data_IF_655697532763
#
_entry.id   IF_655697532763
#
_cell.length_a   1.000
_cell.length_b   1.000
_cell.length_c   1.000
_cell.angle_alpha   90.00
_cell.angle_beta   90.00
_cell.angle_gamma   90.00
#
_symmetry.space_group_name_H-M   'P 1'
#
loop_
_entity.id
_entity.type
_entity.pdbx_description
1 polymer ?
#
# COMPACT_ATOMS: atom_id res chain seq x y z
N UNK A 1 66.98 -23.24 -100.06
CA UNK A 1 67.36 -24.40 -101.17
C UNK A 1 66.99 -25.71 -100.08
N UNK A 2 66.38 -26.35 -100.68
CA UNK A 2 65.72 -27.24 -100.05
C UNK A 2 66.64 -28.49 -100.10
N UNK A 3 67.05 -30.35 -99.56
CA UNK A 3 67.67 -30.42 -99.46
C UNK A 3 67.69 -31.32 -101.06
N UNK A 4 66.52 -31.71 -101.55
CA UNK A 4 65.90 -32.04 -102.86
C UNK A 4 66.51 -30.93 -103.86
N UNK A 5 66.30 -29.96 -104.17
CA UNK A 5 67.04 -29.13 -104.94
C UNK A 5 69.09 -28.96 -104.98
N UNK A 6 69.30 -29.50 -103.51
CA UNK A 6 70.93 -29.45 -103.63
C UNK A 6 71.19 -31.02 -104.39
N UNK A 7 70.15 -31.70 -104.32
CA UNK A 7 70.77 -33.18 -105.07
C UNK A 7 70.10 -33.35 -106.31
N UNK A 8 69.04 -32.76 -107.00
CA UNK A 8 69.15 -32.23 -107.99
C UNK A 8 69.83 -30.94 -108.90
N UNK A 9 70.68 -30.33 -108.50
CA UNK A 9 71.70 -29.43 -108.79
C UNK A 9 72.72 -31.04 -109.00
N UNK A 10 73.09 -31.72 -108.55
CA UNK A 10 74.45 -32.72 -108.68
C UNK A 10 73.86 -33.55 -109.52
N UNK A 11 72.77 -33.98 -109.80
CA UNK A 11 72.13 -34.95 -110.84
C UNK A 11 72.36 -34.03 -112.28
N UNK A 12 72.34 -32.45 -112.06
CA UNK A 12 72.49 -31.84 -113.77
C UNK A 12 74.03 -31.80 -113.91
N UNK A 13 74.47 -31.18 -112.39
CA UNK A 13 76.59 -31.35 -112.82
C UNK A 13 77.12 -32.37 -113.20
N UNK A 14 76.52 -33.38 -112.92
CA UNK A 14 76.77 -35.04 -113.31
C UNK A 14 76.93 -35.32 -114.37
N UNK A 15 74.92 -34.95 -114.65
CA UNK A 15 74.44 -35.08 -116.13
C UNK A 15 75.54 -34.64 -117.47
N UNK A 16 75.97 -33.14 -117.34
CA UNK A 16 76.55 -32.14 -117.69
C UNK A 16 78.01 -32.76 -117.44
N UNK A 17 78.56 -33.17 -116.73
CA UNK A 17 79.88 -33.92 -117.20
C UNK A 17 79.79 -34.83 -117.98
N UNK A 18 79.10 -35.87 -117.66
CA UNK A 18 79.08 -37.44 -118.72
C UNK A 18 78.24 -36.79 -119.81
N UNK A 19 77.96 -35.87 -120.32
CA UNK A 19 77.65 -35.31 -121.46
C UNK A 19 79.34 -34.66 -122.33
N UNK A 20 79.91 -33.84 -121.61
CA UNK A 20 81.59 -33.49 -121.90
C UNK A 20 82.33 -34.51 -121.82
N UNK A 21 82.58 -35.68 -121.34
CA UNK A 21 82.94 -37.04 -121.41
C UNK A 21 83.03 -37.56 -122.26
N UNK A 22 81.19 -37.65 -123.21
CA UNK A 22 81.06 -38.56 -124.05
C UNK A 22 81.22 -37.57 -125.91
N UNK A 23 81.63 -36.70 -125.66
CA UNK A 23 81.85 -35.64 -126.54
C UNK A 23 83.45 -35.41 -126.52
N UNK A 24 84.35 -35.97 -125.95
CA UNK A 24 85.74 -35.37 -125.77
C UNK A 24 86.40 -36.70 -127.08
N UNK A 25 86.86 -36.35 -128.26
CA UNK A 25 87.21 -37.18 -129.21
C UNK A 25 88.59 -38.00 -128.56
N UNK A 26 88.71 -39.23 -128.77
CA UNK A 26 89.86 -40.29 -128.28
C UNK A 26 91.44 -39.73 -128.58
N UNK A 27 91.31 -38.47 -128.94
CA UNK A 27 93.04 -38.42 -129.30
C UNK A 27 93.33 -37.44 -128.24
N UNK A 28 92.11 -36.71 -127.23
CA UNK A 28 92.73 -35.94 -126.30
C UNK A 28 92.94 -36.57 -125.01
N UNK A 29 92.33 -37.49 -124.95
CA UNK A 29 92.51 -38.05 -123.64
C UNK A 29 92.58 -39.87 -123.42
N UNK A 30 93.24 -40.29 -122.26
CA UNK A 30 93.33 -42.03 -122.54
C UNK A 30 91.95 -42.35 -122.65
N UNK A 31 91.52 -43.16 -123.32
CA UNK A 31 90.54 -43.64 -123.39
C UNK A 31 89.98 -45.10 -122.08
N UNK A 32 90.68 -45.31 -121.51
CA UNK A 32 90.87 -46.17 -120.30
C UNK A 32 90.54 -45.69 -119.23
N UNK A 33 91.03 -44.12 -119.03
CA UNK A 33 90.35 -42.74 -118.12
C UNK A 33 89.23 -42.39 -118.56
N UNK A 34 88.81 -42.34 -119.69
CA UNK A 34 87.19 -41.92 -120.03
C UNK A 34 86.73 -42.74 -119.92
N UNK A 35 86.61 -44.07 -120.09
CA UNK A 35 85.71 -44.93 -119.63
C UNK A 35 85.23 -44.94 -118.00
N UNK A 36 86.44 -45.04 -117.27
CA UNK A 36 86.41 -45.54 -115.84
C UNK A 36 85.86 -44.29 -115.23
N UNK A 37 86.06 -42.80 -115.98
CA UNK A 37 85.22 -41.25 -115.59
C UNK A 37 83.70 -41.71 -115.95
N UNK A 38 83.15 -42.21 -117.13
CA UNK A 38 81.96 -42.37 -117.36
C UNK A 38 81.59 -43.38 -116.38
N UNK A 39 81.95 -44.41 -115.93
CA UNK A 39 81.51 -45.39 -115.35
C UNK A 39 81.23 -45.09 -113.87
N UNK A 40 82.08 -44.21 -113.42
CA UNK A 40 82.04 -43.68 -111.97
C UNK A 40 80.67 -42.79 -112.24
N UNK A 41 80.76 -42.35 -113.56
CA UNK A 41 79.52 -40.64 -113.32
C UNK A 41 78.04 -40.99 -113.35
N UNK A 42 78.08 -42.11 -114.07
CA UNK A 42 76.93 -43.26 -114.41
C UNK A 42 76.74 -44.03 -113.25
N UNK A 43 77.21 -44.29 -112.45
CA UNK A 43 77.04 -44.84 -110.51
C UNK A 43 76.66 -43.85 -109.97
N UNK A 44 76.83 -42.87 -109.79
CA UNK A 44 76.95 -41.55 -108.81
C UNK A 44 75.47 -41.04 -108.96
N UNK A 45 75.32 -41.16 -110.68
CA UNK A 45 74.39 -40.60 -111.53
C UNK A 45 72.85 -41.22 -111.14
N UNK A 46 72.69 -42.48 -111.09
CA UNK A 46 71.95 -43.43 -110.49
C UNK A 46 71.82 -43.43 -109.43
N UNK A 47 73.20 -43.61 -108.39
CA UNK A 47 72.55 -42.96 -106.94
C UNK A 47 71.31 -42.23 -106.56
N UNK A 48 72.08 -41.07 -106.70
CA UNK A 48 71.71 -39.54 -106.87
C UNK A 48 70.38 -39.68 -107.23
N UNK A 49 70.11 -40.38 -108.29
CA UNK A 49 68.70 -40.06 -108.84
C UNK A 49 67.77 -41.44 -108.07
N UNK A 50 68.00 -42.18 -107.14
CA UNK A 50 67.60 -42.90 -106.79
C UNK A 50 67.15 -42.32 -104.80
N UNK A 51 68.14 -41.22 -104.68
CA UNK A 51 67.92 -40.85 -103.59
C UNK A 51 67.29 -39.36 -103.41
N UNK A 52 66.94 -38.88 -104.61
CA UNK A 52 65.98 -37.99 -105.08
C UNK A 52 64.73 -38.62 -105.00
N UNK A 53 64.54 -40.10 -105.50
CA UNK A 53 63.21 -40.32 -105.59
C UNK A 53 62.44 -40.71 -103.87
N UNK A 54 63.67 -41.46 -103.41
CA UNK A 54 63.40 -41.51 -101.70
C UNK A 54 62.99 -40.41 -100.89
N UNK A 55 64.14 -39.34 -100.77
CA UNK A 55 63.77 -38.45 -100.43
C UNK A 55 62.38 -37.68 -100.47
N UNK A 56 61.58 -37.50 -101.86
CA UNK A 56 60.98 -37.01 -102.31
C UNK A 56 59.57 -38.25 -101.54
N UNK A 57 59.93 -39.62 -101.35
CA UNK A 57 58.79 -40.40 -100.75
C UNK A 57 58.76 -40.00 -99.09
N UNK A 58 59.99 -39.92 -98.54
CA UNK A 58 59.92 -39.47 -96.93
C UNK A 58 59.11 -38.14 -96.88
N UNK A 59 59.18 -37.29 -97.76
CA UNK A 59 59.04 -35.91 -97.53
C UNK A 59 57.73 -35.69 -97.59
N UNK A 60 56.72 -36.44 -98.71
CA UNK A 60 55.26 -36.74 -98.78
C UNK A 60 54.83 -37.42 -97.43
N UNK A 61 55.17 -38.95 -97.03
CA UNK A 61 55.40 -39.21 -95.65
C UNK A 61 55.34 -38.03 -94.47
N UNK A 62 56.31 -37.34 -94.55
CA UNK A 62 56.51 -36.89 -93.45
C UNK A 62 55.06 -35.74 -93.15
N UNK A 63 54.66 -34.80 -94.59
CA UNK A 63 53.35 -34.41 -94.62
C UNK A 63 52.11 -34.74 -94.37
N UNK A 64 51.92 -36.01 -94.75
CA UNK A 64 50.91 -36.53 -94.21
C UNK A 64 50.78 -37.16 -92.89
N UNK A 65 52.26 -37.30 -92.45
CA UNK A 65 52.12 -37.56 -90.73
C UNK A 65 51.71 -35.97 -89.95
N UNK A 66 52.28 -35.01 -90.38
CA UNK A 66 52.47 -33.99 -90.08
C UNK A 66 50.55 -33.36 -89.97
N UNK A 67 50.20 -33.54 -91.07
CA UNK A 67 48.44 -33.29 -91.19
C UNK A 67 47.47 -34.20 -90.51
N UNK A 68 48.27 -35.49 -90.30
CA UNK A 68 47.36 -36.22 -89.22
C UNK A 68 47.45 -36.03 -87.66
N UNK A 69 48.64 -35.18 -87.62
CA UNK A 69 49.05 -35.08 -86.47
C UNK A 69 48.07 -33.60 -85.84
N UNK A 70 47.95 -33.07 -87.03
CA UNK A 70 46.95 -31.61 -86.96
C UNK A 70 45.85 -31.79 -86.62
N UNK A 71 45.31 -33.04 -87.10
CA UNK A 71 43.78 -33.50 -87.30
C UNK A 71 43.22 -34.54 -86.12
N UNK A 72 44.37 -34.79 -85.79
CA UNK A 72 44.70 -35.38 -84.14
C UNK A 72 43.96 -34.28 -83.18
N UNK A 73 45.41 -33.28 -83.00
CA UNK A 73 45.04 -32.44 -82.06
C UNK A 73 43.67 -31.33 -82.47
N UNK A 74 43.28 -31.21 -83.45
CA UNK A 74 41.95 -30.75 -83.44
C UNK A 74 40.65 -31.54 -82.85
N UNK A 75 40.99 -32.99 -82.88
CA UNK A 75 39.34 -33.67 -82.51
C UNK A 75 39.43 -33.94 -81.06
N UNK A 76 41.18 -33.53 -80.63
CA UNK A 76 41.01 -33.65 -79.19
C UNK A 76 40.74 -32.36 -78.38
N UNK A 77 40.70 -31.23 -79.30
CA UNK A 77 41.10 -29.82 -78.77
C UNK A 77 38.85 -30.13 -78.82
N UNK A 78 38.05 -30.51 -79.73
CA UNK A 78 36.64 -30.87 -79.52
C UNK A 78 36.34 -31.69 -78.64
N UNK A 79 36.85 -32.82 -78.39
CA UNK A 79 36.43 -34.04 -77.26
C UNK A 79 36.85 -32.83 -76.23
N UNK A 80 37.87 -31.85 -75.81
CA UNK A 80 37.77 -31.12 -74.63
C UNK A 80 36.73 -30.36 -74.44
N UNK A 81 36.83 -29.70 -75.65
CA UNK A 81 34.97 -28.57 -75.32
C UNK A 81 34.71 -28.96 -74.63
N UNK A 82 34.41 -30.74 -75.48
CA UNK A 82 32.93 -31.26 -75.03
C UNK A 82 32.54 -31.93 -73.57
N UNK A 83 33.83 -32.23 -73.25
CA UNK A 83 34.12 -32.46 -71.87
C UNK A 83 33.89 -31.38 -71.16
N UNK A 84 34.60 -29.99 -71.13
CA UNK A 84 34.04 -29.16 -70.29
C UNK A 84 32.73 -28.45 -70.49
N UNK A 85 32.08 -28.34 -71.14
CA UNK A 85 30.49 -28.09 -71.99
C UNK A 85 30.02 -29.34 -70.14
N UNK A 86 30.12 -30.28 -71.07
CA UNK A 86 29.23 -31.62 -70.14
C UNK A 86 29.35 -31.40 -68.37
N UNK A 87 30.67 -31.08 -68.53
CA UNK A 87 31.26 -30.48 -66.89
C UNK A 87 30.40 -29.57 -66.45
N UNK A 88 30.30 -28.72 -67.12
CA UNK A 88 29.98 -27.41 -66.16
C UNK A 88 28.37 -27.50 -66.02
N UNK A 89 27.65 -28.45 -67.52
CA UNK A 89 26.30 -28.38 -67.50
C UNK A 89 25.87 -29.67 -66.06
N UNK A 90 26.57 -30.70 -65.87
CA UNK A 90 26.74 -31.19 -64.98
C UNK A 90 26.73 -30.58 -63.35
N UNK A 91 27.55 -29.92 -63.15
CA UNK A 91 27.16 -29.18 -62.02
C UNK A 91 26.69 -27.66 -62.06
N UNK A 92 26.24 -27.62 -62.92
CA UNK A 92 25.28 -26.30 -62.68
C UNK A 92 23.57 -27.14 -62.17
N UNK A 93 23.68 -28.39 -62.77
CA UNK A 93 22.75 -28.95 -62.48
C UNK A 93 22.03 -29.70 -60.89
N UNK A 94 23.87 -30.12 -60.63
CA UNK A 94 24.00 -30.40 -58.80
C UNK A 94 23.69 -29.04 -58.16
N UNK A 95 24.09 -28.15 -58.55
CA UNK A 95 23.97 -26.86 -57.61
C UNK A 95 22.70 -26.62 -57.77
N UNK A 96 22.40 -26.73 -58.42
CA UNK A 96 20.74 -26.07 -58.40
C UNK A 96 20.05 -27.40 -57.87
N UNK A 97 20.02 -28.47 -57.98
CA UNK A 97 19.77 -29.57 -56.94
C UNK A 97 19.94 -29.18 -55.66
N UNK A 98 20.97 -29.09 -55.07
CA UNK A 98 21.34 -28.70 -53.92
C UNK A 98 20.64 -27.78 -53.01
N UNK A 99 20.33 -26.13 -54.58
CA UNK A 99 19.82 -25.49 -53.64
C UNK A 99 18.28 -25.28 -53.45
N UNK A 100 17.67 -26.12 -54.39
CA UNK A 100 16.34 -26.65 -53.95
C UNK A 100 15.92 -27.54 -52.76
N UNK A 101 16.91 -28.96 -52.66
CA UNK A 101 17.13 -29.28 -51.34
C UNK A 101 16.85 -28.04 -49.99
N UNK A 102 18.43 -27.57 -49.59
CA UNK A 102 18.78 -26.91 -48.85
C UNK A 102 17.38 -25.70 -48.78
N UNK A 103 16.41 -25.05 -50.17
CA UNK A 103 15.85 -24.07 -49.67
C UNK A 103 14.35 -24.93 -48.77
N UNK A 104 14.11 -25.86 -49.66
CA UNK A 104 12.72 -26.91 -49.12
C UNK A 104 12.83 -27.39 -48.10
N UNK A 105 14.03 -27.27 -47.46
CA UNK A 105 14.92 -28.17 -45.74
C UNK A 105 14.33 -26.86 -44.68
N UNK A 106 14.90 -25.59 -45.77
CA UNK A 106 14.98 -24.05 -44.42
C UNK A 106 13.47 -24.44 -44.08
N UNK A 107 12.33 -23.80 -45.40
CA UNK A 107 11.00 -24.11 -45.38
C UNK A 107 10.69 -25.06 -44.60
N UNK A 108 10.42 -25.85 -44.16
CA UNK A 108 9.87 -27.09 -43.13
C UNK A 108 10.36 -26.52 -42.20
N UNK A 109 11.96 -26.61 -41.80
CA UNK A 109 12.51 -25.74 -40.63
C UNK A 109 11.61 -25.09 -40.13
N UNK A 110 11.50 -23.53 -40.67
CA UNK A 110 10.91 -22.33 -40.62
C UNK A 110 9.61 -22.90 -40.33
N UNK A 111 8.23 -22.86 -41.11
CA UNK A 111 7.36 -23.65 -41.03
C UNK A 111 6.95 -24.64 -39.44
N UNK A 112 7.68 -25.69 -39.37
CA UNK A 112 7.79 -26.29 -37.94
C UNK A 112 7.88 -25.37 -36.76
N UNK A 113 8.89 -24.55 -37.20
CA UNK A 113 8.97 -23.48 -35.74
C UNK A 113 8.04 -22.49 -35.65
N UNK A 114 7.56 -21.99 -36.56
CA UNK A 114 6.64 -21.23 -36.25
C UNK A 114 5.02 -21.52 -36.22
N UNK A 115 4.93 -23.28 -36.58
CA UNK A 115 4.10 -23.68 -35.97
C UNK A 115 3.78 -24.00 -34.60
N UNK A 116 5.27 -24.67 -34.15
CA UNK A 116 5.77 -24.86 -32.70
C UNK A 116 5.00 -23.52 -31.48
N UNK A 117 6.02 -22.30 -32.10
CA UNK A 117 5.79 -20.79 -31.66
C UNK A 117 4.26 -20.33 -31.36
N UNK A 118 3.88 -20.32 -32.69
CA UNK A 118 1.59 -20.24 -32.39
C UNK A 118 1.18 -20.78 -31.67
N UNK A 119 1.77 -21.81 -31.22
CA UNK A 119 1.03 -23.30 -30.36
C UNK A 119 1.43 -22.67 -28.74
N UNK A 120 2.52 -22.65 -28.45
CA UNK A 120 3.59 -21.93 -27.49
C UNK A 120 2.33 -20.82 -27.30
N UNK A 121 2.81 -19.93 -27.95
CA UNK A 121 2.26 -18.73 -27.70
C UNK A 121 0.54 -18.87 -27.39
N UNK A 122 -0.38 -19.66 -28.04
CA UNK A 122 -1.93 -20.02 -27.94
C UNK A 122 -1.86 -20.15 -26.76
N UNK A 123 -0.61 -21.85 -26.07
CA UNK A 123 -1.04 -22.09 -24.84
C UNK A 123 -0.46 -21.20 -23.42
N UNK A 124 0.51 -19.78 -23.90
CA UNK A 124 0.65 -19.12 -22.74
C UNK A 124 -0.67 -18.09 -22.67
N UNK A 125 -1.36 -17.39 -23.63
CA UNK A 125 -2.38 -16.90 -23.48
C UNK A 125 -4.03 -17.58 -22.98
N UNK A 126 -3.62 -19.38 -23.49
CA UNK A 126 -5.24 -19.92 -22.82
C UNK A 126 -4.82 -19.72 -21.46
N UNK A 127 -3.54 -20.44 -20.62
CA UNK A 127 -2.70 -19.92 -19.39
C UNK A 127 -3.08 -18.39 -18.45
N UNK A 128 -2.92 -17.35 -19.32
CA UNK A 128 -2.75 -16.00 -18.72
C UNK A 128 -4.41 -15.84 -18.78
N UNK A 129 -5.24 -15.94 -19.70
CA UNK A 129 -6.79 -15.84 -19.60
C UNK A 129 -7.81 -16.15 -18.90
N UNK A 130 -7.43 -17.26 -17.69
CA UNK A 130 -8.19 -18.04 -16.60
C UNK A 130 -7.79 -16.86 -15.46
N UNK A 131 -6.24 -16.56 -15.54
CA UNK A 131 -5.79 -15.87 -14.02
C UNK A 131 -6.29 -14.04 -14.74
N UNK A 132 -6.07 -13.61 -15.63
CA UNK A 132 -6.62 -12.45 -15.84
C UNK A 132 -7.97 -12.05 -15.82
N UNK A 133 -9.22 -13.16 -15.97
CA UNK A 133 -10.38 -12.73 -15.52
C UNK A 133 -10.62 -13.06 -13.98
N UNK A 134 -9.96 -14.05 -13.54
CA UNK A 134 -9.89 -14.19 -12.47
C UNK A 134 -9.76 -12.62 -11.77
N UNK A 135 -8.93 -12.35 -11.72
CA UNK A 135 -7.75 -11.02 -11.50
C UNK A 135 -9.12 -9.80 -11.72
N UNK A 136 -9.61 -9.61 -13.04
CA UNK A 136 -10.85 -8.50 -13.30
C UNK A 136 -12.05 -8.10 -12.13
N UNK A 137 -12.36 -9.75 -12.41
CA UNK A 137 -13.31 -10.16 -11.44
C UNK A 137 -13.43 -9.78 -9.77
N UNK A 138 -11.87 -9.91 -9.36
CA UNK A 138 -11.31 -9.38 -7.94
C UNK A 138 -11.42 -8.12 -7.86
N UNK A 139 -11.00 -7.67 -9.07
CA UNK A 139 -10.89 -6.01 -9.00
C UNK A 139 -12.41 -5.51 -8.70
N UNK A 140 -13.54 -6.28 -9.88
CA UNK A 140 -14.85 -5.31 -10.35
C UNK A 140 -15.61 -5.53 -8.36
N UNK A 141 -15.36 -6.90 -7.71
CA UNK A 141 -15.57 -7.00 -6.22
C UNK A 141 -15.40 -6.04 -5.37
N UNK A 142 -13.91 -5.47 -5.71
CA UNK A 142 -13.32 -4.75 -4.72
C UNK A 142 -14.00 -3.39 -4.76
N UNK A 143 -13.78 -2.57 -6.04
CA UNK A 143 -14.70 -1.48 -6.63
C UNK A 143 -16.06 -1.49 -5.89
N UNK A 144 -16.90 -2.81 -6.53
CA UNK A 144 -18.35 -2.56 -5.89
C UNK A 144 -18.18 -2.46 -4.26
N UNK A 145 -17.47 -2.82 -3.81
CA UNK A 145 -17.57 -2.67 -1.66
C UNK A 145 -17.17 -0.95 -1.56
N UNK A 146 -16.10 -0.38 -2.42
CA UNK A 146 -16.02 0.64 -2.15
C UNK A 146 -16.97 1.47 -2.40
N UNK A 147 -17.81 1.75 -3.81
CA UNK A 147 -18.87 2.19 -3.88
C UNK A 147 -20.25 1.91 -2.78
N UNK A 148 -20.21 0.52 -1.99
CA UNK A 148 -21.04 1.10 -1.02
C UNK A 148 -20.63 1.32 0.36
N UNK A 149 -19.06 1.06 0.77
CA UNK A 149 -18.38 1.70 1.82
C UNK A 149 -19.17 3.64 1.31
N UNK A 150 -18.70 3.64 0.41
CA UNK A 150 -18.53 5.50 0.02
C UNK A 150 -19.96 6.17 0.47
N UNK A 151 -21.22 5.25 -0.22
CA UNK A 151 -22.19 5.29 -0.38
C UNK A 151 -23.16 5.33 1.45
N UNK A 152 -22.56 4.31 2.18
CA UNK A 152 -22.96 4.02 3.43
C UNK A 152 -22.32 5.28 4.13
N UNK A 153 -20.77 5.75 3.63
CA UNK A 153 -20.12 7.05 4.58
C UNK A 153 -21.09 8.74 3.75
N UNK A 154 -21.07 8.58 3.15
CA UNK A 154 -22.51 9.58 2.58
C UNK A 154 -23.59 10.12 3.07
N UNK A 155 -24.65 8.84 3.17
CA UNK A 155 -25.60 8.42 4.20
C UNK A 155 -25.13 8.74 5.67
N UNK A 156 -24.47 8.32 6.38
CA UNK A 156 -24.14 8.53 7.67
C UNK A 156 -23.73 10.31 8.20
N UNK A 157 -22.91 10.68 6.31
CA UNK A 157 -22.45 12.03 6.83
C UNK A 157 -23.58 13.04 6.69
N UNK A 158 -24.67 12.75 5.86
CA UNK A 158 -26.23 13.38 5.80
C UNK A 158 -26.56 13.25 7.11
N UNK A 159 -26.41 12.36 7.61
CA UNK A 159 -27.22 12.30 9.20
C UNK A 159 -27.21 13.17 10.11
N UNK A 160 -25.54 12.89 10.37
CA UNK A 160 -24.52 13.63 10.69
C UNK A 160 -24.46 15.41 11.00
N UNK A 161 -25.05 15.65 9.45
CA UNK A 161 -24.86 17.33 9.64
C UNK A 161 -26.74 17.52 9.86
N UNK A 162 -27.57 16.12 9.36
CA UNK A 162 -28.70 17.43 10.42
C UNK A 162 -28.88 17.18 11.65
N UNK A 163 -28.26 15.87 12.20
CA UNK A 163 -28.01 16.30 13.49
C UNK A 163 -27.28 17.11 14.10
N UNK A 164 -26.03 17.71 13.43
CA UNK A 164 -25.53 18.87 13.92
C UNK A 164 -26.66 20.23 13.88
N UNK A 165 -27.78 20.33 12.75
CA UNK A 165 -27.96 21.64 12.60
C UNK A 165 -29.04 21.15 13.99
N UNK A 166 -29.88 20.35 13.81
CA UNK A 166 -30.90 19.98 15.27
C UNK A 166 -29.83 20.24 16.58
N UNK A 167 -29.08 19.98 17.13
CA UNK A 167 -28.63 20.43 18.12
C UNK A 167 -27.89 21.90 18.40
N UNK A 168 -27.81 22.02 16.79
CA UNK A 168 -27.57 23.87 17.05
C UNK A 168 -29.31 24.50 17.10
N UNK A 169 -30.29 24.01 16.68
CA UNK A 169 -31.35 25.01 16.93
C UNK A 169 -32.42 24.62 18.16
N UNK A 170 -31.62 23.18 19.14
CA UNK A 170 -31.71 22.61 20.45
C UNK A 170 -31.02 24.16 21.65
N UNK A 171 -29.15 23.93 20.96
CA UNK A 171 -28.65 25.12 21.67
C UNK A 171 -29.22 26.69 22.02
N UNK A 172 -29.29 26.76 20.52
CA UNK A 172 -29.95 28.46 20.52
C UNK A 172 -31.61 28.11 21.17
N UNK A 173 -32.26 27.37 21.23
CA UNK A 173 -33.55 27.49 22.21
C UNK A 173 -33.19 27.35 23.59
N UNK A 174 -32.49 26.45 24.74
CA UNK A 174 -31.56 26.54 25.49
C UNK A 174 -31.46 27.67 25.72
N UNK A 175 -30.33 28.67 25.19
CA UNK A 175 -29.91 30.19 25.06
C UNK A 175 -31.23 31.17 25.34
N UNK A 176 -31.87 30.93 24.65
CA UNK A 176 -33.29 31.66 24.86
C UNK A 176 -33.92 31.54 26.26
N UNK A 177 -34.45 30.38 26.74
CA UNK A 177 -34.99 30.21 27.83
C UNK A 177 -34.35 30.23 29.12
N UNK A 178 -32.56 30.17 29.15
CA UNK A 178 -32.07 30.81 29.76
C UNK A 178 -32.31 32.23 30.14
N UNK A 179 -31.46 32.97 28.82
CA UNK A 179 -32.16 34.73 28.98
C UNK A 179 -33.31 35.02 29.79
N UNK A 180 -34.46 33.98 29.04
CA UNK A 180 -35.97 34.55 29.92
C UNK A 180 -35.75 34.00 31.45
N UNK A 181 -35.28 33.02 32.06
CA UNK A 181 -35.25 32.80 32.84
C UNK A 181 -34.65 34.09 34.05
N UNK A 182 -33.14 34.07 33.32
CA UNK A 182 -32.66 35.14 34.26
C UNK A 182 -32.96 36.48 34.30
N UNK A 183 -33.86 36.60 33.31
CA UNK A 183 -34.70 38.27 33.26
C UNK A 183 -35.86 37.95 34.26
N UNK A 184 -36.63 36.94 34.55
CA UNK A 184 -37.13 36.56 35.58
C UNK A 184 -37.27 36.56 36.92
N UNK A 185 -35.49 36.23 37.07
CA UNK A 185 -35.21 36.09 38.50
C UNK A 185 -34.26 37.64 38.88
N UNK A 186 -34.33 37.88 37.58
CA UNK A 186 -34.00 39.51 38.09
C UNK A 186 -35.50 40.20 38.28
N UNK A 187 -36.22 40.58 37.95
CA UNK A 187 -37.75 40.83 38.11
C UNK A 187 -38.12 40.44 39.27
N UNK A 188 -37.84 39.08 39.66
CA UNK A 188 -39.03 38.62 40.89
C UNK A 188 -37.83 38.97 42.26
N UNK A 189 -36.38 39.35 41.61
CA UNK A 189 -35.16 39.75 42.82
C UNK A 189 -35.93 41.25 43.57
N UNK A 190 -35.85 41.94 42.32
CA UNK A 190 -36.46 43.49 42.03
C UNK A 190 -37.72 43.44 43.49
N UNK A 191 -39.17 42.50 42.81
CA UNK A 191 -40.29 42.52 43.35
C UNK A 191 -39.95 42.04 44.97
N UNK A 192 -38.89 41.70 45.66
CA UNK A 192 -38.96 41.05 46.76
C UNK A 192 -38.31 41.89 47.81
N UNK A 193 -37.20 42.85 47.05
CA UNK A 193 -36.70 43.94 47.42
C UNK A 193 -37.37 44.72 47.97
N UNK A 194 -38.24 45.77 46.86
CA UNK A 194 -39.70 46.34 47.23
C UNK A 194 -40.24 46.26 48.36
N UNK A 195 -40.76 44.91 48.13
CA UNK A 195 -41.56 44.59 49.15
C UNK A 195 -41.26 44.26 50.95
N UNK A 196 -39.82 44.05 50.65
CA UNK A 196 -38.68 44.00 51.68
C UNK A 196 -39.08 45.53 52.44
N UNK A 197 -37.86 46.15 51.58
CA UNK A 197 -38.09 47.84 51.98
C UNK A 197 -39.46 48.34 52.56
N UNK A 198 -40.58 48.55 51.79
CA UNK A 198 -41.76 48.59 52.26
C UNK A 198 -41.75 47.67 53.97
N UNK A 199 -42.08 46.81 53.98
CA UNK A 199 -42.24 45.84 55.15
C UNK A 199 -41.08 46.63 56.54
N UNK A 200 -40.57 46.72 55.99
CA UNK A 200 -38.93 47.08 57.09
C UNK A 200 -39.37 48.88 57.87
N UNK A 201 -39.89 49.50 56.39
CA UNK A 201 -40.55 50.69 57.22
C UNK A 201 -41.79 50.65 57.91
N UNK A 202 -42.63 50.05 57.58
CA UNK A 202 -43.85 49.21 57.98
C UNK A 202 -43.29 48.81 59.92
N UNK A 203 -42.38 48.22 60.19
CA UNK A 203 -42.23 47.53 60.69
C UNK A 203 -41.19 48.81 61.72
N UNK A 204 -40.37 49.63 61.60
CA UNK A 204 -39.62 50.39 62.21
C UNK A 204 -40.23 51.58 62.62
N UNK A 205 -41.79 52.05 61.73
CA UNK A 205 -42.91 52.93 62.41
C UNK A 205 -43.62 52.41 63.56
N UNK A 206 -44.02 50.92 63.75
CA UNK A 206 -44.55 50.49 63.80
C UNK A 206 -43.99 50.06 66.03
N UNK A 207 -42.31 50.18 65.39
CA UNK A 207 -41.49 49.68 66.34
C UNK A 207 -41.01 51.08 67.19
N UNK A 208 -41.16 52.44 66.36
CA UNK A 208 -41.05 53.72 66.98
C UNK A 208 -42.61 53.59 67.96
N UNK A 209 -43.68 53.62 67.54
CA UNK A 209 -45.38 53.33 68.60
C UNK A 209 -44.74 52.63 69.47
N UNK A 210 -44.58 51.84 69.61
CA UNK A 210 -44.39 50.41 70.54
C UNK A 210 -43.38 51.17 71.51
N UNK A 211 -42.11 51.81 71.21
CA UNK A 211 -41.32 52.48 71.96
C UNK A 211 -42.01 53.61 72.69
N UNK A 212 -42.87 54.71 71.87
CA UNK A 212 -44.13 55.28 72.74
C UNK A 212 -44.90 54.98 73.71
N UNK A 213 -45.49 53.73 73.53
CA UNK A 213 -46.05 52.97 73.93
C UNK A 213 -45.36 52.69 75.38
N UNK A 214 -44.18 51.84 75.54
CA UNK A 214 -43.16 51.28 75.91
C UNK A 214 -42.79 52.53 77.91
N UNK A 215 -42.11 53.83 77.20
CA UNK A 215 -41.81 54.85 77.40
C UNK A 215 -43.37 55.16 78.60
N UNK A 216 -44.40 55.18 78.21
CA UNK A 216 -45.80 56.20 78.88
C UNK A 216 -45.90 54.78 79.86
N UNK A 217 -46.08 53.47 79.52
CA UNK A 217 -46.39 52.19 80.62
C UNK A 217 -45.08 52.49 81.64
N UNK A 218 -43.47 52.59 81.00
CA UNK A 218 -42.99 53.07 82.44
C UNK A 218 -43.05 54.07 83.06
N UNK A 219 -43.30 55.18 82.63
CA UNK A 219 -43.88 56.32 83.41
C UNK A 219 -45.57 56.04 84.59
N UNK A 220 -46.38 55.06 83.83
CA UNK A 220 -47.36 54.43 84.84
C UNK A 220 -46.58 53.60 86.12
N UNK A 221 -45.73 52.84 85.52
CA UNK A 221 -45.41 51.80 86.52
C UNK A 221 -44.16 52.22 87.48
N UNK A 222 -43.31 53.53 87.55
CA UNK A 222 -43.31 54.04 88.18
C UNK A 222 -43.65 55.10 89.41
N UNK A 223 -45.15 55.80 88.47
CA UNK A 223 -46.00 56.48 89.88
C UNK A 223 -46.85 55.33 90.65
N UNK A 224 -47.00 53.81 89.72
CA UNK A 224 -47.69 53.08 90.32
C UNK A 224 -46.86 52.38 91.74
N UNK A 225 -45.31 51.93 91.10
CA UNK A 225 -44.33 51.99 92.42
C UNK A 225 -43.93 53.08 93.78
N UNK A 226 -44.45 54.25 93.09
CA UNK A 226 -44.56 54.86 94.24
C UNK A 226 -45.51 55.31 94.97
N UNK A 227 -46.57 54.51 94.42
CA UNK A 227 -48.23 54.46 95.80
C UNK A 227 -47.93 53.34 96.05
N UNK A 228 -47.01 52.12 95.76
CA UNK A 228 -46.90 50.86 96.23
C UNK A 228 -45.73 51.04 97.25
N UNK A 229 -44.72 51.77 97.22
CA UNK A 229 -44.08 52.41 98.30
C UNK A 229 -44.33 52.78 98.91
N UNK A 230 -45.08 53.69 99.39
CA UNK A 230 -46.27 54.54 100.20
C UNK A 230 -46.81 53.42 100.78
N UNK A 231 -47.62 52.59 99.96
CA UNK A 231 -48.65 51.69 100.52
C UNK A 231 -47.99 50.92 101.65
N UNK A 232 -46.50 50.42 101.08
CA UNK A 232 -45.18 49.32 101.99
C UNK A 232 -45.12 50.42 103.24
N UNK A 233 -44.68 51.37 103.01
CA UNK A 233 -44.35 52.37 104.31
C UNK A 233 -45.39 52.32 105.13
N UNK A 234 -46.98 52.41 105.15
CA UNK A 234 -47.99 52.65 105.99
C UNK A 234 -48.12 50.89 106.33
N UNK A 235 -48.32 50.11 105.23
CA UNK A 235 -48.46 48.95 106.00
C UNK A 235 -47.09 48.37 107.29
N UNK A 236 -45.97 48.75 106.27
CA UNK A 236 -44.84 48.51 107.36
C UNK A 236 -45.28 49.64 108.95
N UNK A 237 -46.23 50.29 109.15
CA UNK A 237 -46.79 50.77 110.58
C UNK A 237 -47.21 50.28 111.17
N UNK A 238 -48.03 48.83 110.62
CA UNK A 238 -49.24 47.92 111.06
C UNK A 238 -48.79 46.73 111.80
N UNK A 239 -47.29 46.25 111.64
CA UNK A 239 -47.17 45.15 112.83
C UNK A 239 -47.32 43.99 112.31
N UNK A 240 -46.54 42.98 111.78
CA UNK A 240 -46.72 41.38 111.94
C UNK A 240 -46.53 40.30 110.42
N UNK A 241 -46.09 39.33 110.76
CA UNK A 241 -44.97 39.13 109.63
C UNK A 241 -45.40 37.79 108.69
N UNK A 242 -44.68 36.96 108.13
CA UNK A 242 -44.23 36.35 107.10
C UNK A 242 -45.14 36.04 106.04
N UNK A 243 -44.56 34.86 104.84
CA UNK A 243 -43.66 35.50 103.21
C UNK A 243 -44.76 33.98 102.30
N UNK A 244 -44.21 33.30 101.62
CA UNK A 244 -42.85 33.22 100.82
C UNK A 244 -43.72 33.41 98.91
N UNK A 245 -42.50 33.54 98.00
CA UNK A 245 -43.07 32.76 96.89
C UNK A 245 -42.23 31.64 96.49
N UNK A 246 -42.74 30.79 95.77
CA UNK A 246 -42.09 29.68 95.24
C UNK A 246 -42.75 29.67 93.63
N UNK A 247 -41.76 29.49 92.80
CA UNK A 247 -41.26 28.07 92.22
C UNK A 247 -40.55 28.60 90.81
N UNK A 248 -39.47 27.74 90.69
CA UNK A 248 -39.08 27.38 89.15
C UNK A 248 -39.84 26.49 88.28
N UNK A 249 -39.57 26.40 86.82
CA UNK A 249 -39.99 25.90 85.90
C UNK A 249 -39.29 25.87 84.75
N UNK A 250 -38.62 25.06 84.44
CA UNK A 250 -38.27 24.70 83.20
C UNK A 250 -37.63 25.08 81.89
N UNK A 251 -36.03 24.66 81.47
CA UNK A 251 -35.60 24.58 80.63
C UNK A 251 -35.92 23.62 79.78
N UNK A 252 -35.68 24.46 77.77
CA UNK A 252 -36.53 23.39 77.07
C UNK A 252 -35.79 22.53 76.40
N UNK A 253 -36.35 21.53 75.93
CA UNK A 253 -36.11 20.07 74.85
C UNK A 253 -35.33 20.53 73.51
N UNK A 254 -34.47 21.70 73.45
CA UNK A 254 -33.73 21.30 72.44
C UNK A 254 -32.56 20.73 72.15
N UNK A 255 -31.80 20.62 73.46
CA UNK A 255 -30.74 19.79 73.32
C UNK A 255 -30.53 18.44 73.19
N UNK A 256 -31.43 17.35 72.78
CA UNK A 256 -31.19 16.10 72.33
C UNK A 256 -31.32 15.93 70.82
N UNK A 257 -31.46 16.89 69.89
CA UNK A 257 -31.07 16.72 68.28
C UNK A 257 -29.46 16.91 68.09
N UNK A 258 -28.48 17.50 68.44
CA UNK A 258 -27.28 17.42 68.01
C UNK A 258 -26.17 16.35 68.23
N UNK A 259 -26.54 15.42 69.02
CA UNK A 259 -25.23 14.43 69.10
C UNK A 259 -25.12 13.33 68.17
N UNK A 260 -26.40 13.14 66.98
CA UNK A 260 -26.65 12.22 65.73
C UNK A 260 -25.24 12.40 64.78
N UNK A 261 -24.93 13.37 64.64
CA UNK A 261 -24.42 14.43 63.60
C UNK A 261 -23.23 14.04 63.52
N UNK A 262 -22.17 13.46 64.50
CA UNK A 262 -20.83 12.87 64.63
C UNK A 262 -20.25 12.08 64.17
N UNK A 263 -21.43 11.20 63.86
CA UNK A 263 -20.88 9.80 63.92
C UNK A 263 -20.45 9.60 62.60
N UNK A 264 -20.77 10.32 61.84
CA UNK A 264 -20.78 9.95 59.85
C UNK A 264 -18.83 10.42 59.63
N UNK A 265 -18.47 11.79 60.40
CA UNK A 265 -17.04 12.28 59.95
C UNK A 265 -15.85 11.07 60.04
N UNK A 266 -15.58 10.87 61.27
CA UNK A 266 -14.64 9.75 61.01
C UNK A 266 -14.66 8.58 60.39
N UNK A 267 -16.12 7.68 59.93
CA UNK A 267 -15.99 6.41 59.34
C UNK A 267 -16.15 7.09 57.63
N UNK A 268 -16.07 8.33 57.38
CA UNK A 268 -16.01 8.66 56.22
C UNK A 268 -14.84 9.36 55.73
N UNK A 269 -14.05 9.94 56.51
CA UNK A 269 -12.47 10.11 56.66
C UNK A 269 -11.47 8.87 56.54
N UNK A 270 -11.91 7.83 57.05
CA UNK A 270 -11.36 6.71 57.18
C UNK A 270 -12.19 5.80 55.79
N UNK A 271 -12.80 6.01 54.98
CA UNK A 271 -13.31 5.50 54.13
C UNK A 271 -12.73 5.94 53.28
N UNK A 272 -12.42 7.81 52.90
CA UNK A 272 -12.04 9.10 52.26
C UNK A 272 -10.69 8.39 51.93
N UNK A 273 -9.56 8.44 53.04
CA UNK A 273 -8.04 7.75 53.21
C UNK A 273 -8.37 6.36 52.11
N UNK A 274 -8.77 6.08 52.31
CA UNK A 274 -8.43 4.23 51.11
C UNK A 274 -9.58 5.12 49.84
N UNK A 275 -10.00 5.48 49.86
CA UNK A 275 -10.66 6.12 48.45
C UNK A 275 -9.43 6.99 48.05
N UNK A 276 -8.41 7.74 48.82
CA UNK A 276 -7.41 8.01 48.01
C UNK A 276 -6.50 7.08 47.12
N UNK A 277 -6.68 6.24 47.33
CA UNK A 277 -6.14 5.31 46.29
C UNK A 277 -7.08 4.82 45.43
N UNK A 278 -8.41 5.18 45.35
CA UNK A 278 -9.21 5.11 44.17
C UNK A 278 -9.70 6.11 43.83
N UNK A 279 -8.93 6.97 42.95
CA UNK A 279 -9.11 8.45 42.28
C UNK A 279 -10.38 8.11 42.03
N UNK A 280 -11.35 8.36 42.60
CA UNK A 280 -12.90 8.28 41.85
C UNK A 280 -13.33 9.54 40.82
N UNK A 281 -13.19 9.80 39.42
CA UNK A 281 -13.42 10.61 38.72
C UNK A 281 -14.43 10.04 37.79
N UNK A 282 -15.92 11.30 38.54
CA UNK A 282 -16.76 10.52 38.17
C UNK A 282 -18.02 10.17 38.29
N UNK A 283 -18.85 10.21 39.11
CA UNK A 283 -20.11 9.25 39.14
C UNK A 283 -21.41 9.56 38.12
N UNK A 284 -21.02 9.72 36.97
CA UNK A 284 -21.72 10.33 35.95
C UNK A 284 -23.36 9.53 35.96
N UNK A 285 -24.13 10.16 36.21
CA UNK A 285 -25.93 10.59 36.14
C UNK A 285 -26.55 9.30 37.31
N UNK A 286 -25.74 9.34 38.15
CA UNK A 286 -26.13 8.38 39.47
C UNK A 286 -26.97 9.55 40.58
N UNK A 287 -28.04 8.68 41.02
CA UNK A 287 -28.40 9.58 42.22
C UNK A 287 -27.95 9.51 43.29
N UNK A 288 -27.80 10.51 44.07
CA UNK A 288 -26.82 10.56 45.73
C UNK A 288 -27.11 9.37 46.22
N UNK A 289 -28.26 8.17 46.06
CA UNK A 289 -28.31 7.27 47.22
C UNK A 289 -27.53 5.96 46.30
N UNK A 290 -27.29 6.51 44.90
CA UNK A 290 -26.64 5.04 44.23
C UNK A 290 -25.33 5.10 44.61
N UNK A 291 -24.77 6.52 44.75
CA UNK A 291 -23.27 6.59 44.72
C UNK A 291 -23.17 6.32 46.09
N UNK A 292 -24.07 6.72 47.18
CA UNK A 292 -24.12 5.68 48.69
C UNK A 292 -23.57 4.63 47.96
N UNK A 293 -24.65 3.66 47.58
CA UNK A 293 -24.18 2.10 47.51
C UNK A 293 -23.34 1.75 46.75
N UNK A 294 -22.70 2.18 45.85
CA UNK A 294 -21.77 2.31 44.84
C UNK A 294 -20.55 2.16 45.30
N UNK A 295 -20.40 3.36 46.54
CA UNK A 295 -19.58 3.11 47.80
C UNK A 295 -19.56 2.12 48.41
N UNK A 296 -20.70 1.80 49.52
CA UNK A 296 -20.50 0.33 50.40
C UNK A 296 -20.41 -0.53 49.34
N UNK A 297 -20.81 -1.24 48.25
CA UNK A 297 -20.38 -2.36 47.14
C UNK A 297 -19.21 -2.63 47.42
N UNK A 298 -18.04 -0.96 46.27
CA UNK A 298 -16.82 -1.27 46.32
C UNK A 298 -16.11 -1.13 47.50
N UNK A 299 -15.86 -0.74 48.97
CA UNK A 299 -15.89 -0.90 50.58
C UNK A 299 -15.66 -2.38 50.60
N UNK A 300 -16.48 -3.05 50.14
CA UNK A 300 -16.52 -4.48 50.21
C UNK A 300 -15.04 -5.15 50.46
N UNK A 301 -14.26 -6.09 50.89
CA UNK A 301 -12.97 -6.23 51.01
C UNK A 301 -12.55 -6.85 49.75
N UNK A 302 -13.14 -7.83 49.19
CA UNK A 302 -13.18 -8.59 47.72
C UNK A 302 -13.34 -7.54 46.30
N UNK A 303 -14.29 -6.86 46.64
CA UNK A 303 -14.20 -5.32 45.37
C UNK A 303 -12.91 -4.44 45.43
N UNK A 304 -12.70 -4.57 46.76
CA UNK A 304 -11.96 -3.23 46.64
C UNK A 304 -10.39 -3.62 45.95
N UNK A 305 -10.10 -5.16 46.33
CA UNK A 305 -8.68 -5.52 46.07
C UNK A 305 -8.84 -5.20 44.33
N UNK A 306 -9.97 -5.68 43.84
CA UNK A 306 -10.38 -5.87 42.02
C UNK A 306 -10.12 -4.42 41.74
N UNK A 307 -10.79 -3.55 42.39
CA UNK A 307 -10.27 -2.32 41.98
C UNK A 307 -9.43 -1.83 41.94
N UNK A 308 -8.55 -1.60 43.25
CA UNK A 308 -6.87 -1.52 42.79
C UNK A 308 -6.14 -2.51 41.81
N UNK A 309 -6.69 -3.70 41.21
CA UNK A 309 -5.82 -4.21 40.11
C UNK A 309 -6.19 -3.08 39.23
N UNK A 310 -7.04 -2.98 38.98
CA UNK A 310 -7.67 -2.03 37.93
C UNK A 310 -7.01 -0.73 37.73
N UNK A 311 -6.53 -0.23 38.84
CA UNK A 311 -5.85 1.21 38.68
C UNK A 311 -4.26 0.69 38.15
N UNK A 312 -3.74 -0.29 39.24
CA UNK A 312 -2.49 -0.80 39.05
C UNK A 312 -2.07 -1.61 37.54
N UNK A 313 -3.12 -2.14 36.97
CA UNK A 313 -2.24 -3.26 35.85
C UNK A 313 -3.45 -2.98 34.66
N UNK A 314 -4.76 -2.28 35.08
CA UNK A 314 -5.71 -2.76 34.29
C UNK A 314 -5.49 -1.75 32.51
N UNK A 315 -6.51 -2.31 31.57
CA UNK A 315 -6.39 -1.85 30.18
C UNK A 315 -6.74 -0.40 30.39
N UNK A 316 -5.99 0.56 29.63
CA UNK A 316 -6.88 2.11 29.25
C UNK A 316 -7.16 2.34 28.55
N UNK A 317 -8.79 2.92 29.05
CA UNK A 317 -9.78 3.25 28.22
C UNK A 317 -10.98 2.53 27.89
N UNK A 318 -11.13 1.43 28.28
CA UNK A 318 -12.29 0.51 28.13
C UNK A 318 -12.89 0.49 29.28
N UNK A 319 -14.11 0.17 29.75
CA UNK A 319 -15.47 -0.28 30.58
C UNK A 319 -15.51 -1.41 30.82
N UNK A 320 -15.92 -2.00 32.29
CA UNK A 320 -15.84 -2.86 32.56
C UNK A 320 -17.28 -2.72 33.73
N UNK A 321 -17.55 -4.30 32.98
CA UNK A 321 -18.92 -4.35 34.09
C UNK A 321 -18.45 -4.90 36.05
N UNK A 322 -19.17 -4.14 36.70
CA UNK A 322 -18.38 -3.71 38.12
C UNK A 322 -18.62 -5.14 38.95
N UNK A 323 -20.13 -5.20 38.66
CA UNK A 323 -20.56 -7.12 38.90
C UNK A 323 -19.97 -7.89 38.41
N UNK A 324 -19.05 -7.86 37.21
CA UNK A 324 -18.10 -8.87 36.43
C UNK A 324 -17.09 -8.78 36.29
N UNK A 325 -16.47 -8.01 37.12
CA UNK A 325 -14.41 -7.60 36.81
C UNK A 325 -14.26 -9.21 37.47
N UNK A 326 -14.96 -10.31 38.05
CA UNK A 326 -14.31 -11.98 37.56
C UNK A 326 -14.17 -12.70 36.82
N UNK A 327 -14.67 -12.15 35.51
CA UNK A 327 -14.57 -12.91 33.81
C UNK A 327 -13.49 -12.20 33.15
N UNK A 328 -12.66 -10.89 33.19
CA UNK A 328 -11.71 -9.98 32.46
C UNK A 328 -12.04 -10.16 31.18
N UNK A 329 -12.97 -10.42 30.57
CA UNK A 329 -13.79 -9.79 29.34
C UNK A 329 -13.96 -7.82 29.44
N UNK A 330 -13.51 -7.74 28.28
CA UNK A 330 -13.26 -6.37 27.88
C UNK A 330 -14.65 -6.16 27.08
N UNK A 331 -15.17 -5.38 28.07
CA UNK A 331 -16.85 -4.82 26.83
C UNK A 331 -16.42 -3.44 26.47
N UNK A 332 -16.78 -3.69 24.90
CA UNK A 332 -16.89 -2.54 24.25
C UNK A 332 -18.77 -2.14 24.27
N UNK A 333 -19.34 -1.21 25.36
CA UNK A 333 -20.64 -0.68 25.62
C UNK A 333 -21.24 -0.27 24.32
N UNK A 334 -21.34 -0.71 23.20
CA UNK A 334 -22.50 -0.57 22.60
C UNK A 334 -23.90 0.09 23.07
N UNK A 335 -23.79 1.16 22.82
CA UNK A 335 -25.23 2.09 23.24
C UNK A 335 -24.88 2.56 25.00
N UNK A 336 -24.09 2.89 25.45
CA UNK A 336 -23.97 2.36 27.01
C UNK A 336 -24.98 1.71 27.78
N UNK A 337 -24.91 0.32 27.14
CA UNK A 337 -25.29 -0.55 28.00
C UNK A 337 -24.57 -1.92 28.04
N UNK A 338 -25.11 -2.46 28.83
CA UNK A 338 -23.98 -3.45 29.80
C UNK A 338 -24.69 -5.02 28.81
N UNK A 339 -23.96 -5.77 28.28
CA UNK A 339 -24.58 -6.80 27.38
C UNK A 339 -24.89 -8.20 28.67
N UNK A 340 -23.77 -8.18 29.34
CA UNK A 340 -24.16 -9.27 30.53
C UNK A 340 -25.05 -8.44 31.91
N UNK A 341 -25.51 -7.60 31.96
CA UNK A 341 -26.09 -7.04 33.20
C UNK A 341 -26.95 -6.00 33.25
N UNK A 342 -28.49 -6.18 32.94
CA UNK A 342 -29.36 -4.99 33.13
C UNK A 342 -29.37 -4.00 34.09
N UNK A 343 -28.86 -4.29 35.27
CA UNK A 343 -28.64 -2.89 36.23
C UNK A 343 -26.80 -2.86 37.09
N UNK A 344 -26.01 -2.62 35.93
CA UNK A 344 -24.54 -3.30 36.26
C UNK A 344 -24.06 -1.84 35.91
N UNK A 345 -22.88 -1.73 36.97
CA UNK A 345 -22.30 -0.23 36.87
C UNK A 345 -21.07 -0.52 36.09
N UNK A 346 -20.61 -0.02 35.05
CA UNK A 346 -19.61 0.38 34.59
C UNK A 346 -18.75 1.33 35.07
N UNK A 347 -17.04 0.78 35.00
CA UNK A 347 -15.63 1.45 35.65
C UNK A 347 -15.05 1.10 34.71
N UNK A 348 -14.15 2.55 34.42
CA UNK A 348 -12.83 2.58 33.10
C UNK A 348 -11.69 3.47 34.26
N UNK A 349 -10.60 2.85 33.80
CA UNK A 349 -9.49 3.51 34.12
C UNK A 349 -9.30 4.56 33.54
N UNK A 350 -8.61 5.55 34.16
CA UNK A 350 -8.52 6.96 33.26
C UNK A 350 -7.50 7.97 34.18
N UNK A 351 -6.41 8.68 33.23
CA UNK A 351 -5.64 9.30 33.44
C UNK A 351 -6.49 11.08 33.35
N UNK A 352 -5.92 11.67 34.33
CA UNK A 352 -5.66 12.87 34.65
C UNK A 352 -4.89 13.78 35.72
N UNK A 353 -5.17 14.73 34.88
CA UNK A 353 -3.91 15.88 36.43
C UNK A 353 -4.34 16.49 37.34
N UNK A 354 -3.68 15.86 38.22
CA UNK A 354 -4.18 15.96 39.82
C UNK A 354 -3.90 17.68 39.72
N UNK A 355 -4.37 18.64 41.11
CA UNK A 355 -4.51 20.14 40.93
C UNK A 355 -3.20 20.36 41.19
N UNK A 356 -2.45 19.97 41.09
CA UNK A 356 -0.89 20.55 40.96
C UNK A 356 -0.21 20.09 39.66
N UNK A 357 -1.00 19.65 38.70
CA UNK A 357 -0.50 19.08 37.03
C UNK A 357 0.31 17.78 36.95
N UNK A 358 0.39 17.01 37.73
CA UNK A 358 0.88 15.96 37.85
C UNK A 358 -0.39 14.67 37.29
N UNK A 359 0.22 13.89 36.55
CA UNK A 359 -0.34 12.96 35.80
C UNK A 359 -0.91 11.75 36.97
N UNK A 360 -1.86 11.45 37.24
CA UNK A 360 -2.55 10.31 38.27
C UNK A 360 -3.43 9.57 37.33
N UNK A 361 -3.99 8.13 38.66
CA UNK A 361 -4.39 7.56 37.39
C UNK A 361 -5.32 7.10 38.50
N UNK A 362 -6.98 7.08 38.00
CA UNK A 362 -7.80 7.00 38.65
C UNK A 362 -9.25 5.99 37.70
N UNK A 363 -10.53 5.45 38.46
CA UNK A 363 -11.47 5.40 38.03
C UNK A 363 -13.06 5.64 37.85
N UNK A 364 -13.35 6.20 36.54
CA UNK A 364 -14.62 6.56 36.66
C UNK A 364 -15.72 5.81 36.25
N UNK A 365 -16.66 5.78 36.59
CA UNK A 365 -18.05 5.18 36.94
C UNK A 365 -19.18 5.75 36.40
N UNK A 366 -20.15 4.79 35.76
CA UNK A 366 -21.10 5.18 35.31
C UNK A 366 -22.04 4.09 35.35
N UNK A 367 -22.97 4.55 35.43
CA UNK A 367 -24.46 3.59 35.35
C UNK A 367 -25.16 3.64 34.32
N UNK A 368 -25.55 2.22 34.00
CA UNK A 368 -26.29 1.75 32.87
C UNK A 368 -27.68 1.91 32.89
N UNK A 369 -28.79 2.67 31.58
CA UNK A 369 -29.98 2.96 32.04
C UNK A 369 -30.44 1.43 31.27
N UNK A 370 -31.80 1.00 32.40
CA UNK A 370 -32.32 0.40 31.41
C UNK A 370 -33.02 0.42 30.69
N UNK A 371 -32.93 -0.03 29.49
CA UNK A 371 -33.52 0.04 28.33
C UNK A 371 -35.51 0.06 28.36
N UNK A 372 -35.98 0.65 28.22
CA UNK A 372 -37.84 0.79 28.56
C UNK A 372 -37.76 -0.15 26.85
#
# INVERSE_FOLDING_TARGET
MTLIENIRQVCGDVSAMIGICEGVSSEAVEEGFRLEVLRLAKNVLEKTENMVEQTAVLESQLQSYETAQAEMRREFDKLQETFNIRLQDHVKAETKEIQERIAEHMEKQFNSRFVALVQEVRRADAEASPCQMEREKRLDEKEQRLCEMEKRLTERQEELTLRETSLRETRIEVNSRMRELAAARGHSSEHVEEMLDGRFLTMQTTLEEISVIGASIQRQVNITSEVVGQISSDLSKLGGPTPPSTTEVGKPKWLHKYQSLRFWDSAIDRAMSHLAILNVVGAENMEPKEVCQLLLDTLQPDNLYLAMRLVDSGPSEYWFCFRGICNGEEIEPENDQCPIHGDCILVKRTYFDNEMGEPEIGLKFRKVRKAV
#
